data_IF_732657382116
#
_entry.id   IF_732657382116
#
_cell.length_a   1.000
_cell.length_b   1.000
_cell.length_c   1.000
_cell.angle_alpha   90.00
_cell.angle_beta   90.00
_cell.angle_gamma   90.00
#
_symmetry.space_group_name_H-M   'P 1'
#
loop_
_entity.id
_entity.type
_entity.pdbx_description
1 polymer ?
#
# COMPACT_ATOMS: atom_id res chain seq x y z
N UNK A 1 8.92 11.77 -9.20
CA UNK A 1 8.84 10.71 -8.95
C UNK A 1 8.36 11.24 -7.18
N UNK A 2 7.57 11.61 -6.55
CA UNK A 2 7.40 11.58 -5.22
C UNK A 2 7.79 10.71 -4.27
N UNK A 3 8.03 9.44 -4.54
CA UNK A 3 8.00 8.39 -3.40
C UNK A 3 9.24 7.54 -4.35
N UNK A 4 10.24 8.06 -4.90
CA UNK A 4 11.70 6.84 -5.70
C UNK A 4 11.98 6.28 -4.21
N UNK A 5 11.49 5.16 -3.79
CA UNK A 5 12.29 3.62 -3.70
C UNK A 5 13.01 3.76 -5.06
N UNK A 6 13.86 4.01 -5.49
CA UNK A 6 14.76 3.58 -6.89
C UNK A 6 15.10 1.42 -6.67
N UNK A 7 14.01 1.17 -7.77
CA UNK A 7 14.39 -0.23 -7.16
C UNK A 7 15.99 -0.63 -7.48
N UNK A 8 16.35 -1.46 -6.81
CA UNK A 8 18.21 -1.85 -6.73
C UNK A 8 17.88 -2.63 -8.03
N UNK A 9 19.15 -3.00 -8.47
CA UNK A 9 19.58 -3.79 -9.74
C UNK A 9 18.58 -5.14 -9.77
N UNK A 10 19.04 -5.90 -8.42
CA UNK A 10 18.30 -7.01 -8.20
C UNK A 10 16.59 -7.19 -7.99
N UNK A 11 16.23 -6.16 -7.89
CA UNK A 11 14.66 -6.07 -8.07
C UNK A 11 14.24 -5.74 -9.63
N UNK A 12 14.82 -5.19 -10.17
CA UNK A 12 14.47 -4.70 -11.30
C UNK A 12 14.69 -6.27 -12.06
N UNK A 13 16.17 -7.13 -12.21
CA UNK A 13 15.97 -8.19 -12.64
C UNK A 13 15.07 -9.15 -12.36
N UNK A 14 14.64 -9.45 -10.80
CA UNK A 14 13.52 -10.46 -10.43
C UNK A 14 12.45 -10.04 -11.75
N UNK A 15 12.06 -8.38 -11.28
CA UNK A 15 10.21 -8.52 -11.71
C UNK A 15 10.39 -8.85 -13.23
N UNK A 16 12.14 -8.51 -13.99
CA UNK A 16 11.90 -8.87 -15.64
C UNK A 16 11.62 -10.16 -15.54
N UNK A 17 11.90 -11.08 -14.87
CA UNK A 17 12.07 -12.65 -14.65
C UNK A 17 10.94 -12.78 -14.27
N UNK A 18 9.73 -12.60 -13.70
CA UNK A 18 8.69 -12.73 -13.06
C UNK A 18 7.34 -12.46 -14.11
N UNK A 19 7.95 -11.23 -14.87
CA UNK A 19 6.65 -10.49 -15.48
C UNK A 19 6.25 -11.37 -16.32
N UNK A 20 6.47 -12.74 -17.40
CA UNK A 20 6.38 -13.33 -18.33
C UNK A 20 5.40 -14.43 -17.36
N UNK A 21 5.88 -15.16 -15.98
CA UNK A 21 5.38 -15.63 -15.60
C UNK A 21 3.82 -15.15 -15.06
N UNK A 22 3.57 -13.89 -14.74
CA UNK A 22 2.43 -12.86 -13.85
C UNK A 22 1.56 -12.88 -15.01
N UNK A 23 2.39 -12.36 -16.32
CA UNK A 23 1.51 -12.59 -17.58
C UNK A 23 0.54 -13.62 -17.90
N UNK A 24 1.93 -15.00 -17.90
CA UNK A 24 0.67 -16.12 -18.42
C UNK A 24 -0.38 -16.48 -17.27
N UNK A 25 0.07 -16.21 -15.75
CA UNK A 25 -1.23 -16.24 -15.25
C UNK A 25 -2.41 -15.61 -15.30
N UNK A 26 -2.32 -14.43 -16.12
CA UNK A 26 -3.35 -13.34 -15.81
C UNK A 26 -3.96 -14.14 -17.04
N UNK A 27 -3.08 -14.40 -18.43
CA UNK A 27 -3.83 -14.62 -19.52
C UNK A 27 -4.69 -15.91 -19.00
N UNK A 28 -3.96 -17.02 -18.67
CA UNK A 28 -4.68 -18.40 -17.87
C UNK A 28 -6.15 -18.45 -17.69
N UNK A 29 -5.81 -17.90 -16.53
CA UNK A 29 -7.18 -17.48 -16.17
C UNK A 29 -8.55 -16.25 -16.56
N UNK A 30 -8.23 -15.66 -17.48
CA UNK A 30 -8.83 -15.00 -18.27
C UNK A 30 -9.40 -15.85 -19.41
N UNK A 31 -8.50 -16.91 -19.95
CA UNK A 31 -9.50 -17.75 -20.47
C UNK A 31 -10.15 -18.73 -19.70
N UNK A 32 -10.18 -18.83 -18.66
CA UNK A 32 -10.93 -19.89 -18.10
C UNK A 32 -12.30 -18.77 -17.88
N UNK A 33 -11.86 -17.43 -17.16
CA UNK A 33 -12.79 -16.96 -16.35
C UNK A 33 -13.65 -15.63 -17.26
N UNK A 34 -13.56 -15.83 -18.09
CA UNK A 34 -13.23 -14.48 -18.99
C UNK A 34 -12.91 -13.18 -18.97
N UNK A 35 -13.27 -12.55 -19.68
CA UNK A 35 -12.41 -11.21 -19.80
C UNK A 35 -13.19 -10.22 -18.76
N UNK A 36 -12.38 -10.35 -17.57
CA UNK A 36 -12.77 -9.64 -16.49
C UNK A 36 -12.39 -7.64 -16.28
N UNK A 37 -13.07 -6.56 -16.28
CA UNK A 37 -12.11 -5.14 -15.78
C UNK A 37 -11.78 -4.93 -14.61
N UNK A 38 -10.75 -4.42 -14.29
CA UNK A 38 -9.91 -4.30 -12.94
C UNK A 38 -10.38 -2.96 -13.40
N UNK A 39 -10.38 -2.20 -12.07
CA UNK A 39 -10.64 -0.87 -11.31
C UNK A 39 -9.46 -0.89 -10.31
N UNK A 40 -8.52 -0.16 -10.15
CA UNK A 40 -7.51 0.40 -9.16
C UNK A 40 -7.99 1.40 -8.72
N UNK A 41 -8.14 1.50 -7.45
CA UNK A 41 -8.48 2.82 -6.66
C UNK A 41 -7.23 2.94 -5.54
N UNK A 42 -6.59 4.17 -6.02
CA UNK A 42 -5.20 4.59 -4.94
C UNK A 42 -5.62 5.67 -3.93
N UNK A 43 -5.79 5.76 -2.58
CA UNK A 43 -6.13 6.28 -1.71
C UNK A 43 -5.27 5.93 -0.46
N UNK A 44 -5.09 7.11 0.29
CA UNK A 44 -3.73 7.02 1.18
C UNK A 44 -5.33 6.69 2.79
N UNK A 45 -6.34 7.15 2.58
CA UNK A 45 -7.72 7.35 3.44
C UNK A 45 -8.80 6.09 3.05
N UNK A 46 -8.59 5.25 2.33
CA UNK A 46 -9.37 4.67 1.44
C UNK A 46 -9.92 3.26 2.72
N UNK A 47 -9.48 3.24 3.97
CA UNK A 47 -9.90 2.21 4.78
C UNK A 47 -9.67 3.38 6.43
N UNK A 48 -10.23 4.48 6.17
CA UNK A 48 -10.29 5.17 7.51
C UNK A 48 -11.94 4.49 8.10
N UNK A 49 -12.86 4.29 7.00
CA UNK A 49 -14.34 3.74 7.08
C UNK A 49 -14.75 2.54 6.61
N UNK A 50 -15.51 1.91 7.36
CA UNK A 50 -15.55 0.09 6.83
C UNK A 50 -16.30 0.19 5.83
N UNK A 51 -17.34 1.03 5.57
CA UNK A 51 -18.34 1.03 4.65
C UNK A 51 -17.24 1.11 3.21
N UNK A 52 -16.51 2.02 3.16
CA UNK A 52 -15.48 2.31 2.15
C UNK A 52 -15.17 0.97 1.85
N UNK A 53 -14.46 0.14 2.76
CA UNK A 53 -13.74 -0.95 2.63
C UNK A 53 -14.82 -2.20 1.70
N UNK A 54 -15.33 -2.10 2.28
CA UNK A 54 -16.72 -3.00 1.44
C UNK A 54 -16.80 -2.81 0.18
N UNK A 55 -16.54 -1.95 -0.26
CA UNK A 55 -16.44 -1.52 -1.87
C UNK A 55 -15.68 -2.05 -2.90
N UNK A 56 -14.61 -2.85 -2.25
CA UNK A 56 -13.45 -3.31 -3.32
C UNK A 56 -13.80 -4.83 -2.63
N UNK A 57 -13.44 -5.41 -3.87
CA UNK A 57 -13.35 -7.10 -4.08
C UNK A 57 -11.69 -7.21 -3.49
N UNK A 58 -10.48 -6.79 -4.00
CA UNK A 58 -9.77 -6.87 -3.27
C UNK A 58 -9.10 -5.51 -2.51
N UNK A 59 -8.36 -5.92 -1.43
CA UNK A 59 -7.96 -4.68 -0.93
C UNK A 59 -6.66 -5.32 -0.10
N UNK A 60 -5.23 -4.64 -0.54
CA UNK A 60 -3.99 -4.19 -0.38
C UNK A 60 -3.85 -2.71 0.86
N UNK A 61 -3.29 -3.39 1.83
CA UNK A 61 -3.14 -2.20 2.52
C UNK A 61 -1.80 -2.53 3.19
N UNK A 62 -1.30 -0.93 2.24
CA UNK A 62 -0.19 -0.52 2.39
C UNK A 62 0.45 -0.03 3.65
N UNK A 63 1.20 -0.80 4.53
CA UNK A 63 1.53 0.25 5.56
C UNK A 63 3.02 0.28 6.09
N UNK A 64 3.65 1.14 7.09
CA UNK A 64 5.11 0.97 7.41
C UNK A 64 5.25 1.88 8.90
N UNK A 65 6.09 1.55 9.44
CA UNK A 65 6.68 2.03 10.91
C UNK A 65 6.74 3.94 11.00
N UNK A 66 6.34 4.77 12.12
CA UNK A 66 6.20 6.15 12.22
C UNK A 66 7.59 6.60 11.49
N UNK A 67 8.61 5.87 11.89
CA UNK A 67 9.87 6.63 11.46
C UNK A 67 9.91 6.59 10.50
N UNK A 68 9.71 5.39 9.60
CA UNK A 68 9.87 5.25 8.32
C UNK A 68 9.51 6.20 6.87
N UNK A 69 7.38 6.02 7.89
CA UNK A 69 6.94 6.85 7.04
C UNK A 69 7.25 8.63 7.01
N UNK A 70 7.99 8.91 8.42
CA UNK A 70 8.44 9.89 8.70
C UNK A 70 9.51 10.61 7.84
N UNK A 71 10.07 9.22 7.50
CA UNK A 71 11.63 9.65 6.99
C UNK A 71 11.43 9.97 5.78
N UNK A 72 10.73 9.40 4.94
CA UNK A 72 10.11 9.21 3.39
C UNK A 72 9.15 10.43 3.53
N UNK A 73 8.86 11.26 4.20
CA UNK A 73 7.35 12.52 3.55
C UNK A 73 8.48 13.20 3.96
N UNK A 74 9.58 13.68 5.28
CA UNK A 74 10.63 14.69 5.26
C UNK A 74 11.62 14.65 4.10
N UNK A 75 11.83 13.47 3.42
CA UNK A 75 12.68 13.84 2.38
C UNK A 75 12.20 14.40 1.21
N UNK A 76 10.82 14.66 1.13
CA UNK A 76 10.22 15.52 0.15
C UNK A 76 10.52 16.24 -0.16
N UNK A 77 11.11 17.02 -1.42
CA UNK A 77 11.44 18.86 -1.39
C UNK A 77 10.22 19.63 -1.60
N UNK A 78 8.80 19.04 -1.73
CA UNK A 78 7.82 19.90 -2.00
C UNK A 78 6.96 18.81 -2.72
N UNK A 79 5.43 19.30 -3.34
CA UNK A 79 4.37 18.87 -4.13
C UNK A 79 3.80 19.31 -5.10
N UNK A 80 3.13 19.79 -6.49
CA UNK A 80 2.46 20.57 -6.98
C UNK A 80 1.37 20.70 -6.35
N UNK A 81 0.39 20.81 -6.10
CA UNK A 81 -1.42 21.31 -6.13
C UNK A 81 -1.56 22.11 -6.64
N UNK A 82 -3.04 22.01 -6.54
CA UNK A 82 -4.00 22.68 -7.43
C UNK A 82 -3.19 24.22 -7.27
N UNK A 83 -3.35 25.19 -5.87
CA UNK A 83 -3.14 26.40 -5.59
C UNK A 83 -1.35 26.42 -5.75
N UNK A 84 -0.45 25.53 -5.97
CA UNK A 84 1.01 25.78 -6.50
C UNK A 84 1.71 24.76 -6.07
N UNK A 85 2.77 25.33 -5.24
CA UNK A 85 4.15 24.21 -4.84
C UNK A 85 3.82 24.23 -3.55
N UNK A 86 3.97 23.36 -2.78
CA UNK A 86 3.32 23.07 -1.26
C UNK A 86 5.28 22.29 -0.77
N UNK A 87 5.27 22.78 0.68
CA UNK A 87 6.77 22.32 1.35
C UNK A 87 5.58 21.92 2.39
N UNK A 88 5.80 20.83 3.29
CA UNK A 88 5.41 20.87 4.69
C UNK A 88 6.05 21.45 5.83
N UNK A 89 5.59 22.49 7.05
CA UNK A 89 6.12 22.98 7.52
C UNK A 89 6.70 22.22 8.61
N UNK A 90 7.99 22.56 8.90
CA UNK A 90 8.59 21.65 10.41
C UNK A 90 7.84 21.16 11.27
N UNK A 91 7.75 19.62 11.48
CA UNK A 91 7.00 18.93 12.34
C UNK A 91 5.80 18.93 11.21
N UNK A 92 5.39 18.90 10.32
CA UNK A 92 4.32 19.02 9.80
C UNK A 92 3.26 17.32 9.98
N UNK A 93 4.27 16.51 9.47
CA UNK A 93 4.02 15.11 9.49
C UNK A 93 3.89 14.73 11.05
N UNK A 94 4.65 14.67 12.52
CA UNK A 94 4.89 14.66 13.63
C UNK A 94 3.55 14.66 14.28
N UNK A 95 2.84 16.27 14.36
CA UNK A 95 2.42 17.46 14.66
C UNK A 95 0.83 17.43 14.24
N UNK A 96 0.32 16.73 12.72
CA UNK A 96 -0.62 17.08 11.82
C UNK A 96 -0.92 15.61 11.29
N UNK A 97 -0.25 15.48 10.72
CA UNK A 97 -0.61 13.57 9.73
C UNK A 97 -0.66 12.29 10.52
N UNK A 98 0.55 12.37 11.23
CA UNK A 98 0.50 11.09 11.91
C UNK A 98 -0.93 11.25 13.16
N UNK A 99 -1.07 12.18 14.50
CA UNK A 99 -2.19 11.79 14.75
C UNK A 99 -4.03 11.87 14.36
N UNK A 100 -3.58 12.53 12.69
CA UNK A 100 -4.79 12.46 12.09
C UNK A 100 -5.15 10.59 11.82
N UNK A 101 -3.64 10.44 11.36
CA UNK A 101 -4.10 9.01 10.67
C UNK A 101 -4.61 7.53 11.84
N UNK A 102 -3.56 8.02 12.88
CA UNK A 102 -3.97 7.26 14.15
C UNK A 102 -5.69 7.37 14.71
N UNK A 103 -5.69 8.20 14.84
CA UNK A 103 -7.39 8.73 15.03
C UNK A 103 -7.85 7.94 13.91
N UNK A 104 -7.90 7.19 12.73
CA UNK A 104 -8.73 6.75 11.57
C UNK A 104 -8.42 5.73 11.17
N UNK A 105 -7.12 5.26 11.82
CA UNK A 105 -6.57 3.67 11.32
C UNK A 105 -5.93 2.94 12.47
N UNK A 106 -6.53 3.11 13.98
CA UNK A 106 -6.25 2.50 15.00
C UNK A 106 -6.68 1.14 15.00
N UNK A 107 -7.98 1.23 14.39
CA UNK A 107 -8.88 0.37 14.47
C UNK A 107 -8.33 -1.12 13.99
N UNK A 108 -7.12 -1.05 12.47
CA UNK A 108 -6.56 -1.71 12.00
C UNK A 108 -5.72 -2.59 12.43
N UNK A 109 -5.16 -2.00 13.80
CA UNK A 109 -3.76 -2.16 14.56
C UNK A 109 -4.08 -3.06 15.67
N UNK A 110 -3.04 -4.21 16.04
CA UNK A 110 -3.44 -5.01 17.38
C UNK A 110 -3.81 -3.92 18.61
N UNK A 111 -4.47 -3.75 19.01
CA UNK A 111 -4.91 -3.55 20.44
C UNK A 111 -4.81 -1.44 20.43
N UNK A 112 -5.19 -1.09 18.84
CA UNK A 112 -5.27 0.03 18.79
C UNK A 112 -3.84 0.92 18.82
N UNK A 113 -2.98 -0.04 18.93
CA UNK A 113 -1.27 0.63 18.68
C UNK A 113 -0.97 0.61 17.72
N UNK A 114 -1.00 2.01 16.56
CA UNK A 114 -0.54 2.00 15.55
C UNK A 114 0.82 2.22 15.31
N UNK A 115 1.59 2.11 16.23
CA UNK A 115 3.27 2.61 16.74
C UNK A 115 3.50 1.24 16.37
N UNK A 116 2.79 -0.05 16.64
CA UNK A 116 3.65 -1.27 17.03
C UNK A 116 3.40 -1.62 15.18
N UNK A 117 3.11 -1.40 13.92
CA UNK A 117 2.94 -1.39 13.05
C UNK A 117 2.65 -2.93 12.71
N UNK A 118 1.56 -3.71 13.48
CA UNK A 118 1.28 -5.03 13.61
C UNK A 118 -0.61 -4.55 13.48
N UNK A 119 -0.83 -5.25 12.28
CA UNK A 119 -2.17 -5.66 11.91
C UNK A 119 -3.44 -6.38 13.06
N UNK A 120 -4.30 -5.78 13.56
CA UNK A 120 -5.44 -6.85 14.53
C UNK A 120 -5.81 -8.26 13.61
N UNK A 121 -5.45 -9.35 13.56
CA UNK A 121 -6.01 -10.26 12.69
C UNK A 121 -7.10 -10.76 12.62
N UNK A 122 -8.19 -10.17 13.29
CA UNK A 122 -9.51 -10.34 13.35
C UNK A 122 -10.18 -9.16 12.21
N UNK A 123 -9.51 -8.12 11.91
CA UNK A 123 -9.75 -7.24 11.08
C UNK A 123 -9.33 -7.77 9.91
N UNK A 124 -7.84 -7.84 9.95
CA UNK A 124 -7.81 -8.58 8.44
C UNK A 124 -8.61 -9.86 7.83
N UNK A 125 -9.16 -10.53 8.61
CA UNK A 125 -9.96 -11.60 8.32
C UNK A 125 -10.84 -11.16 8.07
N UNK A 126 -11.73 -10.00 8.70
CA UNK A 126 -13.34 -9.71 8.82
C UNK A 126 -13.32 -9.14 7.42
N UNK A 127 -12.05 -8.57 6.87
CA UNK A 127 -12.35 -7.57 5.59
C UNK A 127 -11.79 -7.99 4.33
N UNK A 128 -10.76 -9.05 4.86
CA UNK A 128 -9.98 -9.62 3.88
C UNK A 128 -8.86 -8.94 3.15
N UNK A 129 -8.43 -8.11 4.13
CA UNK A 129 -7.13 -7.41 3.66
C UNK A 129 -5.96 -8.35 3.40
N UNK A 130 -5.03 -7.56 2.45
CA UNK A 130 -4.07 -8.34 2.39
C UNK A 130 -3.19 -6.99 2.53
N UNK A 131 -2.26 -7.83 3.93
CA UNK A 131 -1.29 -6.85 4.56
C UNK A 131 -0.22 -6.90 4.03
N UNK A 132 0.32 -5.54 3.77
CA UNK A 132 1.69 -5.39 3.07
C UNK A 132 2.20 -4.14 3.42
N UNK A 133 3.58 -4.84 4.14
CA UNK A 133 4.12 -4.27 5.31
C UNK A 133 5.28 -3.55 4.29
N UNK A 134 5.39 -2.18 4.18
CA UNK A 134 6.37 -1.71 3.26
C UNK A 134 7.25 -0.71 4.27
N UNK A 135 8.16 -1.45 5.00
CA UNK A 135 8.98 -0.86 5.79
C UNK A 135 9.92 -0.89 4.88
N UNK A 136 11.41 -0.51 5.53
CA UNK A 136 12.78 -0.04 4.90
C UNK A 136 13.43 -1.59 3.87
N UNK A 137 13.07 -2.35 5.09
CA UNK A 137 14.05 -3.94 4.42
C UNK A 137 13.26 -4.64 3.80
N UNK A 138 12.11 -4.07 3.18
CA UNK A 138 10.78 -4.90 1.97
C UNK A 138 11.54 -4.55 1.20
N UNK A 139 11.80 -5.32 0.11
CA UNK A 139 12.08 -4.78 -1.21
C UNK A 139 11.02 -4.85 -2.30
N UNK A 140 11.05 -3.70 -3.55
CA UNK A 140 10.03 -3.76 -4.08
C UNK A 140 9.87 -4.74 -5.18
N UNK A 141 10.53 -5.91 -5.03
CA UNK A 141 10.52 -6.78 -5.68
C UNK A 141 9.27 -7.89 -4.68
N UNK A 142 9.17 -7.75 -3.49
CA UNK A 142 8.58 -8.76 -2.39
C UNK A 142 7.00 -7.74 -2.71
N UNK A 143 6.79 -6.18 -2.43
CA UNK A 143 6.11 -5.88 -2.61
C UNK A 143 5.01 -5.78 -3.67
N UNK A 144 5.52 -6.12 -4.63
CA UNK A 144 5.09 -6.21 -6.47
C UNK A 144 4.40 -7.93 -6.31
N UNK A 145 5.52 -8.36 -5.81
CA UNK A 145 4.87 -9.85 -6.07
C UNK A 145 3.62 -10.45 -4.99
N UNK A 146 3.58 -9.64 -3.50
CA UNK A 146 2.49 -10.00 -2.57
C UNK A 146 1.45 -9.05 -3.26
N UNK A 147 2.04 -8.00 -3.92
CA UNK A 147 0.21 -7.38 -4.62
C UNK A 147 -0.14 -8.38 -5.85
N UNK A 148 0.59 -8.82 -6.91
CA UNK A 148 0.54 -9.43 -7.74
C UNK A 148 -0.61 -10.69 -7.72
N UNK A 149 0.13 -11.70 -6.40
CA UNK A 149 -0.38 -12.94 -6.31
C UNK A 149 -1.34 -12.87 -5.73
N UNK A 150 -1.65 -11.62 -5.00
CA UNK A 150 -3.08 -11.81 -4.37
C UNK A 150 -4.37 -10.94 -5.33
N UNK A 151 -4.11 -10.22 -6.43
CA UNK A 151 -5.00 -9.59 -7.71
C UNK A 151 -5.05 -11.20 -8.31
N UNK A 152 -4.39 -12.04 -8.37
CA UNK A 152 -4.48 -13.31 -9.87
C UNK A 152 -5.13 -14.23 -8.92
N UNK A 153 -4.88 -14.45 -7.31
CA UNK A 153 -5.95 -15.40 -7.12
C UNK A 153 -7.26 -15.01 -6.76
N UNK A 154 -7.74 -13.67 -7.30
CA UNK A 154 -9.23 -13.35 -6.88
C UNK A 154 -9.51 -13.26 -8.74
N UNK A 155 -8.41 -13.18 -9.35
CA UNK A 155 -9.11 -13.79 -10.93
C UNK A 155 -9.83 -14.81 -11.69
#
# INVERSE_FOLDING_TARGET
SINSIEPSEADLKLLKQEETHFAKEIEDKSHKFGKKRIVFVDGFMLFHDPSIIKLFDIKLFFHAPFDTLKSRREARKGYTTAEGFWVDPPNYFSKIVWPAYVKSHAYLYQGEKVDSNELEQSIVEKYDLVDVDNNDSTSLYALVETSLSSIINHL
#
